data_IF_956384593563
#
_entry.id   IF_956384593563
#
_cell.length_a   1.000
_cell.length_b   1.000
_cell.length_c   1.000
_cell.angle_alpha   90.00
_cell.angle_beta   90.00
_cell.angle_gamma   90.00
#
_symmetry.space_group_name_H-M   'P 1'
#
loop_
_entity.id
_entity.type
_entity.pdbx_description
1 polymer ?
#
# COMPACT_ATOMS: atom_id res chain seq x y z
N UNK A 1 -3.77 -5.13 -21.94
CA UNK A 1 -3.26 -6.45 -20.94
C UNK A 1 -2.03 -5.62 -19.79
N UNK A 2 -2.08 -5.66 -18.43
CA UNK A 2 -2.99 -5.97 -17.64
C UNK A 2 -3.74 -5.06 -16.86
N UNK A 3 -4.98 -4.38 -16.25
CA UNK A 3 -5.48 -3.76 -15.96
C UNK A 3 -5.49 -4.24 -14.21
N UNK A 4 -4.86 -5.64 -13.95
CA UNK A 4 -4.99 -6.08 -12.63
C UNK A 4 -3.93 -4.83 -11.60
N UNK A 5 -2.88 -4.23 -12.09
CA UNK A 5 -2.10 -3.38 -11.44
C UNK A 5 -2.45 -2.65 -10.79
N UNK A 6 -3.73 -1.55 -11.15
CA UNK A 6 -4.58 -0.45 -10.66
C UNK A 6 -5.44 -0.82 -9.59
N UNK A 7 -6.25 -2.14 -9.57
CA UNK A 7 -7.18 -2.34 -9.26
C UNK A 7 -6.53 -2.11 -7.89
N UNK A 8 -5.69 -2.96 -7.38
CA UNK A 8 -4.83 -3.18 -5.67
C UNK A 8 -5.13 -2.14 -5.11
N UNK A 9 -4.45 -1.08 -5.70
CA UNK A 9 -4.30 0.61 -4.66
C UNK A 9 -5.71 1.02 -4.76
N UNK A 10 -6.53 0.63 -5.78
CA UNK A 10 -7.97 1.37 -5.61
C UNK A 10 -9.20 0.83 -4.72
N UNK A 11 -8.99 -0.53 -5.27
CA UNK A 11 -10.21 -1.60 -3.92
C UNK A 11 -9.41 -1.67 -2.41
N UNK A 12 -8.58 -1.87 -2.06
CA UNK A 12 -8.47 -1.42 -0.77
C UNK A 12 -8.30 -0.40 -0.19
N UNK A 13 -8.78 0.12 1.11
CA UNK A 13 -9.26 1.16 1.44
C UNK A 13 -8.49 0.91 2.61
N UNK A 14 -7.06 1.64 2.16
CA UNK A 14 -6.20 1.56 3.39
C UNK A 14 -6.39 3.33 3.29
N UNK A 15 -6.02 3.73 4.84
CA UNK A 15 -5.62 5.43 4.57
C UNK A 15 -3.86 5.57 4.17
N UNK A 16 -3.53 6.39 3.23
CA UNK A 16 -2.33 6.58 3.20
C UNK A 16 -2.04 7.95 4.43
N UNK A 17 -0.92 7.95 4.84
CA UNK A 17 -0.45 8.43 5.90
C UNK A 17 1.15 9.14 5.31
N UNK A 18 1.51 10.57 5.50
CA UNK A 18 3.19 10.73 5.49
C UNK A 18 3.99 10.12 6.47
N UNK A 19 5.23 9.68 6.27
CA UNK A 19 6.31 9.32 6.95
C UNK A 19 6.92 11.13 7.74
N UNK A 20 7.28 11.68 6.46
CA UNK A 20 7.62 13.11 7.03
C UNK A 20 6.39 14.04 7.28
N UNK A 21 6.85 14.94 8.44
CA UNK A 21 5.72 16.33 8.50
C UNK A 21 5.53 17.28 7.24
N UNK A 22 6.59 17.16 6.39
CA UNK A 22 6.37 17.93 4.73
C UNK A 22 6.68 16.82 4.51
N UNK A 23 5.32 15.75 3.54
CA UNK A 23 6.18 15.09 2.37
C UNK A 23 6.75 15.66 1.47
N UNK A 24 7.45 15.20 0.50
CA UNK A 24 8.15 15.57 -0.61
C UNK A 24 7.59 15.63 -1.44
N UNK A 25 6.70 16.12 -1.50
CA UNK A 25 6.17 16.83 -2.65
C UNK A 25 6.52 17.53 -3.97
N UNK A 26 6.68 16.61 -5.05
CA UNK A 26 6.64 17.23 -6.46
C UNK A 26 6.58 18.77 -6.06
N UNK A 27 7.41 19.80 -6.02
CA UNK A 27 7.78 21.50 -5.81
C UNK A 27 6.69 21.89 -6.87
N UNK A 28 5.98 21.57 -7.55
CA UNK A 28 5.12 21.94 -8.81
C UNK A 28 3.74 21.40 -8.93
N UNK A 29 3.72 20.31 -8.47
CA UNK A 29 1.99 19.73 -8.54
C UNK A 29 1.20 18.85 -7.14
N UNK A 30 0.48 18.96 -6.61
CA UNK A 30 0.04 18.74 -5.43
C UNK A 30 -1.13 17.41 -5.38
N UNK A 31 -0.89 16.96 -7.21
CA UNK A 31 -1.88 15.81 -7.49
C UNK A 31 -0.95 14.69 -8.01
N UNK A 32 0.09 14.99 -7.90
CA UNK A 32 1.21 14.07 -7.70
C UNK A 32 1.85 12.93 -6.61
N UNK A 33 1.34 11.62 -6.62
CA UNK A 33 1.74 10.88 -5.43
C UNK A 33 3.29 10.84 -4.98
N UNK A 34 3.62 11.65 -3.22
CA UNK A 34 4.27 11.98 -2.70
C UNK A 34 5.14 10.62 -1.97
N UNK A 35 6.55 10.82 -2.47
CA UNK A 35 7.26 9.93 -1.95
C UNK A 35 7.27 9.88 -0.24
N UNK A 36 7.45 9.03 0.07
CA UNK A 36 7.62 9.07 1.68
C UNK A 36 5.87 8.72 2.17
N UNK A 37 5.18 8.04 1.84
CA UNK A 37 3.60 8.10 2.27
C UNK A 37 3.58 6.38 2.33
N UNK A 38 3.20 6.06 3.97
CA UNK A 38 2.89 4.56 3.61
C UNK A 38 0.90 4.47 4.10
N UNK A 39 0.66 2.83 4.21
CA UNK A 39 -0.65 2.63 4.34
C UNK A 39 -0.81 1.05 5.33
N UNK A 40 -1.61 1.00 5.95
CA UNK A 40 -1.37 -0.64 6.61
C UNK A 40 -2.75 -0.99 5.82
N UNK A 41 -2.10 -2.30 4.82
CA UNK A 41 -3.16 -3.08 4.23
C UNK A 41 -4.11 -4.23 5.35
N UNK A 42 -4.98 -4.02 5.67
CA UNK A 42 -5.57 -5.42 6.14
C UNK A 42 -5.77 -6.65 5.33
N UNK A 43 -5.29 -7.65 5.28
CA UNK A 43 -5.08 -8.82 4.62
C UNK A 43 -6.74 -9.88 4.94
N UNK A 44 -7.32 -9.30 5.66
CA UNK A 44 -8.68 -10.26 6.38
C UNK A 44 -8.10 -11.98 6.38
N UNK A 45 -6.41 -12.02 6.32
CA UNK A 45 -5.96 -13.43 6.63
C UNK A 45 -5.84 -13.49 8.40
N UNK A 46 -5.78 -14.45 8.87
CA UNK A 46 -5.29 -14.97 10.31
C UNK A 46 -5.00 -16.25 10.30
N UNK A 47 -3.65 -16.39 11.22
CA UNK A 47 -2.99 -17.82 11.19
C UNK A 47 -2.45 -18.30 12.43
N UNK A 48 -2.74 -19.62 12.38
CA UNK A 48 -1.61 -20.71 14.00
C UNK A 48 -0.30 -21.23 13.09
N UNK A 49 0.56 -20.70 13.49
CA UNK A 49 2.13 -21.55 12.96
C UNK A 49 2.35 -22.08 14.00
N UNK A 50 3.54 -23.33 13.38
CA UNK A 50 3.51 -24.51 14.61
C UNK A 50 4.34 -23.82 15.04
N UNK A 51 5.05 -24.15 16.61
CA UNK A 51 6.05 -23.72 17.54
C UNK A 51 7.38 -24.08 16.65
N UNK A 52 7.99 -23.11 16.61
CA UNK A 52 9.80 -23.18 15.84
C UNK A 52 9.70 -22.52 14.68
N UNK A 53 8.50 -22.06 13.97
CA UNK A 53 8.29 -21.44 12.50
C UNK A 53 8.01 -20.24 12.65
N UNK A 54 8.31 -19.74 11.19
CA UNK A 54 8.09 -17.67 11.33
C UNK A 54 7.55 -18.00 9.76
N UNK A 55 6.59 -17.22 9.44
CA UNK A 55 6.33 -16.43 8.25
C UNK A 55 6.76 -15.36 7.32
N UNK A 56 7.01 -15.19 7.16
CA UNK A 56 7.93 -14.09 6.07
C UNK A 56 6.80 -13.41 5.08
N UNK A 57 6.11 -12.09 5.09
CA UNK A 57 5.79 -11.20 3.75
C UNK A 57 7.11 -10.83 3.54
N UNK A 58 7.33 -10.91 2.11
CA UNK A 58 8.34 -10.32 1.49
C UNK A 58 7.54 -9.64 0.22
N UNK A 59 8.48 -8.08 -0.16
CA UNK A 59 8.00 -7.62 -1.59
C UNK A 59 8.20 -8.42 -2.97
N UNK A 60 6.88 -8.20 -3.68
CA UNK A 60 6.61 -8.52 -5.24
C UNK A 60 7.84 -7.76 -5.82
N UNK A 61 8.91 -8.55 -6.64
CA UNK A 61 9.51 -7.31 -7.41
C UNK A 61 8.85 -7.19 -8.35
N UNK A 62 7.58 -7.35 -8.99
CA UNK A 62 7.31 -6.42 -9.85
C UNK A 62 6.89 -5.32 -9.51
N UNK A 63 6.14 -5.17 -8.35
CA UNK A 63 5.46 -3.92 -7.50
C UNK A 63 6.59 -2.94 -7.25
N UNK A 64 7.55 -3.87 -7.03
CA UNK A 64 8.78 -2.81 -6.49
C UNK A 64 9.35 -1.75 -7.76
N UNK A 65 9.71 -2.66 -8.52
CA UNK A 65 9.93 -2.21 -10.28
C UNK A 65 9.45 -1.63 -10.58
N UNK A 66 7.92 -1.79 -10.93
CA UNK A 66 7.43 -1.28 -12.03
C UNK A 66 6.00 -0.12 -11.32
N UNK A 67 5.88 -0.31 -9.84
CA UNK A 67 5.69 0.51 -9.15
C UNK A 67 5.78 1.67 -8.28
N UNK A 68 7.00 1.50 -7.89
CA UNK A 68 8.21 2.39 -6.46
C UNK A 68 7.48 1.86 -5.72
N UNK A 69 6.43 0.99 -4.84
CA UNK A 69 5.91 0.16 -3.45
C UNK A 69 6.99 -0.79 -2.88
N UNK A 70 6.82 -0.62 -1.96
CA UNK A 70 7.97 -1.83 -0.68
C UNK A 70 6.88 -1.89 0.28
N UNK A 71 7.51 -2.86 0.84
CA UNK A 71 7.18 -2.90 2.21
C UNK A 71 7.80 -2.34 2.98
N UNK A 72 7.27 -1.93 4.58
CA UNK A 72 8.42 -0.85 5.53
C UNK A 72 9.16 -1.93 6.33
N UNK A 73 8.61 -3.11 6.63
CA UNK A 73 9.51 -3.68 7.26
C UNK A 73 9.51 -4.92 6.73
N UNK A 74 10.09 -5.08 5.10
CA UNK A 74 10.74 -6.18 4.49
C UNK A 74 12.07 -6.86 5.07
N UNK A 75 11.74 -8.33 5.38
CA UNK A 75 11.10 -9.18 5.10
C UNK A 75 10.37 -8.84 6.55
N UNK A 76 8.87 -9.28 6.63
CA UNK A 76 7.90 -8.85 7.34
C UNK A 76 7.86 -10.22 8.33
N UNK A 77 7.98 -10.37 9.44
CA UNK A 77 7.88 -11.06 10.10
C UNK A 77 6.69 -11.73 11.05
N UNK A 78 6.10 -12.58 10.97
CA UNK A 78 4.76 -13.36 11.88
C UNK A 78 5.13 -14.00 13.04
N UNK A 79 5.52 -14.08 13.90
CA UNK A 79 5.91 -14.65 14.89
C UNK A 79 4.97 -16.50 14.91
N UNK A 80 5.37 -17.60 15.86
CA UNK A 80 4.41 -18.06 15.76
C UNK A 80 3.42 -18.57 16.42
N UNK A 81 2.84 -17.01 17.88
CA UNK A 81 2.31 -16.52 18.51
C UNK A 81 1.48 -15.67 18.63
N UNK A 82 1.90 -15.29 17.36
CA UNK A 82 0.86 -14.29 16.78
C UNK A 82 -0.21 -14.73 16.39
N UNK A 83 -1.63 -14.27 17.23
CA UNK A 83 -3.25 -14.45 16.73
C UNK A 83 -3.82 -12.94 15.95
N UNK A 84 -3.04 -12.28 15.61
CA UNK A 84 -3.69 -11.24 15.19
C UNK A 84 -4.21 -11.50 13.67
N UNK A 85 -4.61 -10.36 12.87
CA UNK A 85 -4.73 -10.58 11.60
C UNK A 85 -3.55 -10.18 10.75
N UNK A 86 -3.14 -10.20 10.05
CA UNK A 86 -2.20 -10.12 8.75
C UNK A 86 -2.31 -8.76 8.63
N UNK A 87 -1.52 -8.11 8.71
CA UNK A 87 -1.53 -6.48 7.72
C UNK A 87 -0.07 -6.24 7.41
N UNK A 88 -0.09 -5.50 6.17
CA UNK A 88 1.25 -5.39 5.11
C UNK A 88 1.20 -3.65 5.29
N UNK A 89 2.24 -3.14 5.52
CA UNK A 89 2.14 -1.79 5.88
C UNK A 89 3.43 -1.10 4.54
N UNK A 90 2.90 -0.95 3.89
CA UNK A 90 3.32 -0.25 2.65
C UNK A 90 3.63 0.73 2.52
N UNK A 91 4.72 1.27 1.31
CA UNK A 91 5.41 2.26 1.60
C UNK A 91 5.38 3.06 -0.11
N UNK A 92 5.28 4.00 -0.16
CA UNK A 92 5.79 4.52 -1.71
C UNK A 92 7.21 4.83 -1.65
N UNK A 93 8.45 4.66 -2.42
CA UNK A 93 9.48 4.91 -2.58
C UNK A 93 10.14 5.69 -3.43
N UNK A 94 8.89 6.21 -4.62
CA UNK A 94 9.32 6.54 -6.12
C UNK A 94 8.13 7.11 -6.58
N UNK A 95 8.44 7.70 -7.73
CA UNK A 95 6.79 8.43 -8.11
C UNK A 95 5.84 6.98 -8.51
N UNK A 96 4.53 6.78 -8.19
CA UNK A 96 3.51 6.35 -9.52
C UNK A 96 3.12 6.91 -10.24
N UNK A 97 2.79 5.83 -11.05
CA UNK A 97 1.61 6.39 -12.20
C UNK A 97 0.86 6.82 -11.24
N UNK A 98 -0.36 7.82 -11.80
CA UNK A 98 -0.97 7.95 -11.43
C UNK A 98 -2.60 7.43 -11.77
N UNK A 99 -2.69 6.39 -12.67
CA UNK A 99 -3.61 5.81 -12.98
C UNK A 99 -3.61 4.40 -12.15
N UNK A 100 -3.08 4.49 -10.89
CA UNK A 100 -3.08 3.58 -10.05
C UNK A 100 -3.83 4.05 -8.97
N UNK A 101 -4.72 5.21 -8.91
CA UNK A 101 -5.49 6.14 -7.97
C UNK A 101 -6.49 6.66 -8.18
N UNK A 102 -7.07 6.01 -9.89
CA UNK A 102 -8.45 6.55 -9.81
C UNK A 102 -9.75 6.57 -8.48
N UNK A 103 -9.98 7.46 -8.23
CA UNK A 103 -10.82 8.22 -7.28
C UNK A 103 -11.70 7.89 -7.93
N UNK A 104 -13.01 7.07 -7.21
CA UNK A 104 -14.27 6.85 -7.82
C UNK A 104 -14.72 8.99 -7.51
N UNK A 105 -14.38 9.53 -8.21
CA UNK A 105 -14.84 11.13 -8.24
C UNK A 105 -16.75 10.74 -8.54
N UNK A 106 -17.40 10.09 -7.97
CA UNK A 106 -18.96 10.11 -7.52
C UNK A 106 -19.08 11.69 -7.46
N UNK A 107 -18.97 12.62 -7.96
CA UNK A 107 -19.63 14.12 -8.23
C UNK A 107 -21.08 14.16 -8.19
N UNK A 108 -21.98 13.17 -7.22
CA UNK A 108 -23.02 13.64 -7.40
C UNK A 108 -23.25 15.02 -7.19
N UNK A 109 -23.73 15.84 -8.21
CA UNK A 109 -24.34 17.15 -7.90
C UNK A 109 -25.66 16.57 -8.59
N UNK A 110 -26.81 16.38 -7.45
CA UNK A 110 -28.12 16.80 -7.32
C UNK A 110 -28.09 18.47 -7.25
N UNK A 111 -28.51 18.85 -8.45
CA UNK A 111 -29.37 20.25 -8.00
C UNK A 111 -29.55 20.86 -9.52
N UNK A 112 -30.43 20.65 -10.69
CA UNK A 112 -31.19 22.20 -11.29
C UNK A 112 -32.29 21.83 -11.78
#
# INVERSE_FOLDING_TARGET
MDSAGADLVSSQRCEWTPIYSEGIADSTDKSKVIVGWKCIVSTGVYFELPKGYEMQIRPRSGLAFKHNVTIINAPGTIDSDYRGEIKVALMVIGALDESLFETDSSDSSDSS
#
